data_IF_362937476311
#
_entry.id   IF_362937476311
#
_cell.length_a   1.000
_cell.length_b   1.000
_cell.length_c   1.000
_cell.angle_alpha   90.00
_cell.angle_beta   90.00
_cell.angle_gamma   90.00
#
_symmetry.space_group_name_H-M   'P 1'
#
loop_
_entity.id
_entity.type
_entity.pdbx_description
1 polymer ?
#
# COMPACT_ATOMS: atom_id res chain seq x y z
N UNK A 1 7.62 -7.70 14.99
CA UNK A 1 6.94 -8.10 13.91
C UNK A 1 7.64 -7.67 12.33
N UNK A 2 7.50 -8.48 11.42
CA UNK A 2 8.35 -8.54 10.10
C UNK A 2 7.35 -7.24 9.09
N UNK A 3 7.16 -6.22 9.58
CA UNK A 3 6.27 -5.07 8.65
C UNK A 3 6.40 -5.13 7.49
N UNK A 4 7.53 -5.66 6.85
CA UNK A 4 8.09 -5.91 5.48
C UNK A 4 7.91 -6.27 4.06
N UNK A 5 7.10 -7.52 4.62
CA UNK A 5 6.28 -8.18 3.73
C UNK A 5 4.95 -8.10 3.98
N UNK A 6 4.30 -8.47 2.76
CA UNK A 6 2.44 -8.76 2.63
C UNK A 6 2.18 -9.93 3.73
N UNK A 7 1.31 -9.81 4.70
CA UNK A 7 0.13 -10.54 5.71
C UNK A 7 -0.26 -11.38 4.75
N UNK A 8 -0.37 -12.87 5.13
CA UNK A 8 -0.94 -13.98 4.43
C UNK A 8 -2.50 -14.25 5.25
N UNK A 9 -2.94 -14.77 4.25
CA UNK A 9 -4.62 -15.46 5.38
C UNK A 9 -3.85 -16.79 5.69
N UNK A 10 -2.94 -17.25 5.44
CA UNK A 10 -2.21 -18.66 5.80
C UNK A 10 -1.04 -18.01 6.90
N UNK A 11 -0.84 -17.50 7.08
CA UNK A 11 -0.09 -17.00 7.92
C UNK A 11 -0.10 -17.07 9.62
N UNK A 12 0.67 -18.39 10.27
CA UNK A 12 0.61 -18.30 11.62
C UNK A 12 1.52 -17.81 12.50
N UNK A 13 1.33 -17.60 13.54
CA UNK A 13 2.52 -17.53 14.91
C UNK A 13 3.79 -18.24 14.21
N UNK A 14 4.87 -17.28 14.49
CA UNK A 14 6.05 -17.95 15.32
C UNK A 14 5.99 -19.14 16.16
N UNK A 15 6.78 -20.25 16.12
CA UNK A 15 6.65 -21.53 16.97
C UNK A 15 6.93 -21.37 17.96
N UNK A 16 7.57 -20.32 18.68
CA UNK A 16 8.10 -19.85 19.95
C UNK A 16 7.07 -18.60 20.50
N UNK A 17 6.43 -17.88 19.91
CA UNK A 17 5.03 -16.80 20.14
C UNK A 17 4.19 -17.76 20.74
N UNK A 18 4.33 -17.77 22.02
CA UNK A 18 2.92 -18.08 22.66
C UNK A 18 2.53 -17.22 23.31
N UNK A 19 1.74 -15.84 22.86
CA UNK A 19 1.17 -14.75 23.20
C UNK A 19 -0.42 -15.44 22.85
N UNK A 20 -1.16 -14.74 24.26
CA UNK A 20 -2.50 -14.90 23.92
C UNK A 20 -3.52 -14.29 22.79
N UNK A 21 -4.22 -13.89 22.34
CA UNK A 21 -4.90 -12.66 21.44
C UNK A 21 -5.26 -11.68 22.79
N UNK A 22 -5.65 -11.50 23.82
CA UNK A 22 -5.01 -10.57 24.83
C UNK A 22 -3.69 -9.96 24.62
N UNK A 23 -2.74 -10.83 25.19
CA UNK A 23 -1.54 -10.05 25.03
C UNK A 23 -1.17 -9.86 23.94
N UNK A 24 -1.44 -10.25 22.67
CA UNK A 24 -1.34 -9.27 20.77
C UNK A 24 -1.91 -8.13 20.84
N UNK A 25 -2.80 -8.22 21.53
CA UNK A 25 -3.77 -6.92 21.42
C UNK A 25 -3.01 -5.73 21.94
N UNK A 26 -3.22 -6.39 24.11
CA UNK A 26 -2.52 -5.16 24.36
C UNK A 26 -0.89 -4.73 24.43
N UNK A 27 -0.15 -5.24 23.37
CA UNK A 27 1.04 -4.99 23.10
C UNK A 27 1.28 -4.36 21.58
N UNK A 28 -0.08 -4.03 21.26
CA UNK A 28 -0.09 -3.47 19.90
C UNK A 28 -0.87 -2.34 20.19
N UNK A 29 -0.43 -1.14 20.30
CA UNK A 29 -0.96 0.44 20.27
C UNK A 29 -2.54 0.57 19.22
N UNK A 30 -2.19 0.22 17.48
CA UNK A 30 -3.00 -0.15 16.88
C UNK A 30 -4.46 -0.92 17.15
N UNK A 31 -4.29 -1.54 18.22
CA UNK A 31 -5.36 -2.83 18.36
C UNK A 31 -5.90 -1.78 19.79
N UNK A 32 -4.75 -2.01 21.17
CA UNK A 32 -5.20 -1.87 22.15
C UNK A 32 -6.07 -0.82 22.44
N UNK A 33 -5.75 0.62 21.62
CA UNK A 33 -6.39 2.19 22.00
C UNK A 33 -6.31 2.51 20.91
N UNK A 34 -6.58 1.93 20.34
CA UNK A 34 -7.39 2.15 18.24
C UNK A 34 -8.13 1.36 17.89
N UNK A 35 -8.59 0.98 16.63
CA UNK A 35 -9.74 0.35 16.27
C UNK A 35 -10.36 -0.86 17.07
N UNK A 36 -10.34 -1.76 18.28
CA UNK A 36 -10.47 -2.54 18.93
C UNK A 36 -11.35 -1.76 20.05
N UNK A 37 -10.59 -0.89 20.36
CA UNK A 37 -11.46 0.46 21.27
C UNK A 37 -13.04 0.66 20.81
N UNK A 38 -14.17 0.99 22.10
CA UNK A 38 -15.81 1.22 21.90
C UNK A 38 -15.38 2.70 21.18
N UNK A 39 -14.51 3.49 22.11
CA UNK A 39 -14.49 4.78 21.86
C UNK A 39 -14.37 4.72 20.18
N UNK A 40 -14.01 4.20 19.15
CA UNK A 40 -13.68 4.46 18.34
C UNK A 40 -14.61 4.51 17.25
N UNK A 41 -16.28 3.82 17.86
CA UNK A 41 -17.43 3.88 17.03
C UNK A 41 -18.36 4.83 17.78
N UNK A 42 -17.91 6.26 18.21
CA UNK A 42 -18.58 6.81 19.02
C UNK A 42 -19.79 7.79 18.06
N UNK A 43 -21.15 7.40 18.41
CA UNK A 43 -22.61 7.67 17.67
C UNK A 43 -23.27 6.56 17.19
N UNK A 44 -24.37 6.97 16.99
CA UNK A 44 -25.10 5.60 16.39
C UNK A 44 -24.49 5.58 15.18
N UNK A 45 -24.62 6.33 14.09
CA UNK A 45 -23.63 5.96 12.78
C UNK A 45 -22.43 5.04 12.76
N UNK A 46 -21.43 5.68 13.40
CA UNK A 46 -20.14 5.41 14.17
C UNK A 46 -20.70 4.00 14.98
N UNK A 47 -20.82 3.66 15.58
CA UNK A 47 -21.45 2.08 16.38
C UNK A 47 -21.42 1.19 14.48
N UNK A 48 -22.56 1.37 14.11
CA UNK A 48 -22.77 0.15 13.00
C UNK A 48 -21.98 0.14 12.40
N UNK A 49 -21.00 1.42 11.63
CA UNK A 49 -19.70 1.29 11.08
C UNK A 49 -18.64 0.45 11.74
N UNK A 50 -18.30 0.33 12.91
CA UNK A 50 -17.54 -0.07 13.74
C UNK A 50 -17.83 -1.84 13.63
N UNK A 51 -19.25 -1.93 13.31
CA UNK A 51 -19.76 -3.01 14.01
C UNK A 51 -19.69 -3.94 12.41
N UNK A 52 -20.14 -2.70 11.55
CA UNK A 52 -19.73 -3.83 10.14
C UNK A 52 -18.12 -4.02 9.93
N UNK A 53 -17.05 -2.74 10.33
CA UNK A 53 -15.63 -2.98 9.78
C UNK A 53 -15.66 -4.36 10.86
N UNK A 54 -15.41 -4.79 11.92
CA UNK A 54 -15.46 -5.88 12.84
C UNK A 54 -15.64 -6.98 11.98
N UNK A 55 -17.24 -7.41 11.98
CA UNK A 55 -17.41 -8.48 11.12
C UNK A 55 -17.00 -8.31 9.93
N UNK A 56 -16.36 -7.66 8.66
CA UNK A 56 -15.51 -7.93 8.05
C UNK A 56 -14.26 -8.16 8.17
N UNK A 57 -13.61 -7.92 9.15
CA UNK A 57 -12.27 -8.24 9.89
C UNK A 57 -12.64 -9.50 10.23
N UNK A 58 -13.08 -10.30 11.17
CA UNK A 58 -13.63 -11.21 11.30
C UNK A 58 -13.36 -12.59 10.18
N UNK A 59 -14.32 -12.08 9.20
CA UNK A 59 -14.22 -12.92 7.74
C UNK A 59 -12.98 -13.10 7.25
N UNK A 60 -12.16 -12.12 7.50
CA UNK A 60 -10.62 -11.99 6.65
C UNK A 60 -9.99 -12.81 7.74
N UNK A 61 -9.53 -12.34 8.80
CA UNK A 61 -8.43 -13.30 9.75
C UNK A 61 -9.05 -14.13 10.56
N UNK A 62 -10.37 -14.39 10.97
CA UNK A 62 -10.79 -15.45 11.81
C UNK A 62 -11.68 -14.23 12.93
N UNK A 63 -12.37 -15.46 13.65
CA UNK A 63 -12.99 -14.98 14.93
C UNK A 63 -11.86 -14.50 16.02
N UNK A 64 -11.48 -13.00 16.34
CA UNK A 64 -10.66 -13.21 17.02
C UNK A 64 -11.31 -12.06 18.35
N UNK A 65 -12.49 -12.48 18.49
CA UNK A 65 -13.29 -11.92 20.31
C UNK A 65 -13.20 -13.10 20.91
N UNK A 66 -13.76 -12.94 22.31
CA UNK A 66 -14.04 -13.77 23.05
C UNK A 66 -15.11 -14.42 22.82
N UNK A 67 -16.11 -14.02 21.53
CA UNK A 67 -16.88 -15.68 21.18
C UNK A 67 -16.18 -16.66 20.59
N UNK A 68 -15.37 -16.38 19.86
CA UNK A 68 -14.41 -17.72 19.44
C UNK A 68 -13.99 -18.68 20.79
N UNK A 69 -14.77 -19.72 21.08
CA UNK A 69 -14.28 -20.79 22.21
C UNK A 69 -13.22 -21.45 22.29
N UNK A 70 -12.38 -21.38 20.91
CA UNK A 70 -11.15 -21.95 20.88
C UNK A 70 -10.05 -20.85 20.91
N UNK A 71 -9.36 -21.18 22.04
CA UNK A 71 -8.00 -20.40 22.47
C UNK A 71 -6.81 -19.97 20.85
N UNK A 72 -7.24 -21.45 20.52
CA UNK A 72 -5.95 -21.25 19.45
C UNK A 72 -5.83 -20.21 17.92
N UNK A 73 -7.51 -21.29 18.11
CA UNK A 73 -7.77 -20.36 16.65
C UNK A 73 -7.59 -18.40 16.81
N UNK A 74 -8.50 -18.20 18.08
CA UNK A 74 -8.58 -16.94 18.51
C UNK A 74 -7.07 -16.01 18.38
N UNK A 75 -5.94 -16.84 18.92
CA UNK A 75 -4.77 -16.39 18.98
C UNK A 75 -4.17 -16.11 17.82
N UNK A 76 -4.34 -17.30 16.85
CA UNK A 76 -4.29 -16.81 14.94
C UNK A 76 -4.93 -15.65 14.36
N UNK A 77 -6.11 -15.84 15.09
CA UNK A 77 -6.96 -14.52 14.74
C UNK A 77 -6.58 -13.20 14.52
N UNK A 78 -6.11 -12.91 15.99
CA UNK A 78 -5.30 -11.61 16.58
C UNK A 78 -4.48 -11.34 16.13
N UNK A 79 -3.37 -12.64 15.87
CA UNK A 79 -1.85 -12.35 15.41
C UNK A 79 -1.77 -11.94 13.98
N UNK A 80 -3.08 -12.55 12.85
CA UNK A 80 -3.26 -12.26 11.65
C UNK A 80 -3.83 -10.68 11.50
N UNK A 81 -4.37 -9.99 12.50
CA UNK A 81 -5.32 -8.83 12.63
C UNK A 81 -3.93 -8.14 12.87
N UNK A 82 -3.01 -8.18 13.86
CA UNK A 82 -2.12 -7.44 14.39
C UNK A 82 -0.42 -7.07 13.05
N UNK A 83 -0.73 -8.54 12.26
CA UNK A 83 0.13 -8.28 10.91
C UNK A 83 -0.61 -7.21 9.95
N UNK A 84 -2.07 -7.36 9.85
CA UNK A 84 -2.65 -6.86 8.41
C UNK A 84 -2.25 -5.00 8.99
N UNK A 85 -2.77 -4.59 10.39
CA UNK A 85 -2.88 -3.76 10.95
C UNK A 85 -1.30 -2.87 11.00
N UNK A 86 -0.74 -3.65 11.61
CA UNK A 86 1.30 -3.07 11.31
C UNK A 86 1.45 -2.86 10.33
N UNK A 87 1.37 -3.47 8.76
CA UNK A 87 1.72 -3.89 7.92
C UNK A 87 0.85 -2.32 7.08
N UNK A 88 -0.01 -1.67 7.10
CA UNK A 88 -1.43 -0.97 7.02
C UNK A 88 -0.36 0.57 7.50
N UNK A 89 -0.04 0.77 8.58
CA UNK A 89 0.79 1.75 9.57
C UNK A 89 2.15 1.76 9.02
N UNK A 90 2.78 0.85 8.32
CA UNK A 90 3.98 0.84 7.77
C UNK A 90 3.97 1.00 6.24
N UNK A 91 2.87 1.39 5.93
CA UNK A 91 2.39 1.28 4.14
C UNK A 91 3.26 2.83 4.07
N UNK A 92 4.25 3.45 3.37
CA UNK A 92 4.54 4.83 2.74
C UNK A 92 3.79 5.09 1.90
N UNK A 93 2.82 4.26 1.28
CA UNK A 93 1.52 4.95 0.17
C UNK A 93 0.35 5.07 0.23
N UNK A 94 0.41 5.45 2.22
CA UNK A 94 -0.90 5.58 2.58
C UNK A 94 -1.19 7.36 3.27
N UNK A 95 -1.84 7.79 2.75
CA UNK A 95 -1.98 9.28 3.07
C UNK A 95 -2.78 9.25 4.54
N UNK A 96 -1.45 10.28 5.73
CA UNK A 96 -1.39 10.63 6.59
C UNK A 96 -2.11 11.91 6.86
N UNK A 97 -2.39 12.48 8.14
CA UNK A 97 -2.82 13.62 8.78
C UNK A 97 -1.50 14.31 8.82
N UNK A 98 -1.45 15.87 8.61
CA UNK A 98 -0.23 16.34 9.03
C UNK A 98 0.33 16.03 10.10
N UNK A 99 1.77 16.04 10.37
CA UNK A 99 2.35 15.61 12.14
C UNK A 99 2.28 13.82 12.20
N UNK A 100 1.96 12.82 11.53
CA UNK A 100 1.51 11.89 11.52
C UNK A 100 2.66 11.01 10.64
N UNK A 101 3.68 10.04 12.02
CA UNK A 101 5.03 9.16 10.64
C UNK A 101 4.27 8.08 10.03
N UNK A 102 4.82 7.52 9.23
CA UNK A 102 4.72 5.35 8.96
C UNK A 102 5.23 5.23 10.63
N UNK A 103 4.54 4.08 10.70
CA UNK A 103 4.97 3.09 12.02
C UNK A 103 4.55 4.23 13.39
N UNK A 104 3.91 5.21 13.48
CA UNK A 104 3.65 5.50 15.03
C UNK A 104 2.75 5.11 15.89
N UNK A 105 2.38 3.93 15.41
CA UNK A 105 1.29 3.11 16.24
C UNK A 105 -0.35 3.35 16.12
N UNK A 106 -0.69 4.53 15.44
CA UNK A 106 -2.10 4.59 15.38
C UNK A 106 -2.49 4.30 13.56
N UNK A 107 -3.56 4.20 13.36
CA UNK A 107 -4.12 3.97 12.22
C UNK A 107 -4.86 5.67 11.95
N UNK A 108 -4.39 6.46 10.95
CA UNK A 108 -4.85 7.89 10.57
C UNK A 108 -6.10 7.77 10.03
N UNK A 109 -7.21 8.18 10.34
CA UNK A 109 -8.60 8.68 9.52
C UNK A 109 -7.72 10.15 8.97
N UNK A 110 -7.97 10.48 7.71
CA UNK A 110 -8.02 11.72 7.45
C UNK A 110 -9.68 11.79 7.38
N UNK A 111 -9.86 13.16 7.77
CA UNK A 111 -11.60 13.64 7.74
C UNK A 111 -12.52 13.29 7.19
N UNK A 112 -12.24 12.80 5.94
CA UNK A 112 -12.57 11.78 4.65
C UNK A 112 -12.51 10.57 4.48
N UNK A 113 -13.71 9.56 4.28
CA UNK A 113 -13.89 8.83 4.21
C UNK A 113 -13.37 7.56 3.07
N UNK A 114 -12.23 8.32 2.37
CA UNK A 114 -10.93 8.02 1.47
C UNK A 114 -10.34 6.60 1.89
N UNK A 115 -10.16 5.55 1.14
CA UNK A 115 -9.56 4.21 0.86
C UNK A 115 -7.78 5.13 0.94
N UNK A 116 -7.63 5.99 0.56
CA UNK A 116 -6.28 6.86 0.25
C UNK A 116 -4.99 6.42 1.86
N UNK A 117 -6.36 6.10 3.35
CA UNK A 117 -5.79 6.59 4.25
C UNK A 117 -5.67 5.76 5.03
N UNK A 118 -5.11 5.46 6.03
CA UNK A 118 -4.85 3.91 6.69
C UNK A 118 -6.07 3.31 7.35
N UNK A 119 -7.31 4.25 8.18
CA UNK A 119 -8.48 3.21 8.18
C UNK A 119 -9.00 3.56 6.63
N UNK A 120 -8.76 4.07 6.07
CA UNK A 120 -9.94 3.67 4.59
C UNK A 120 -9.34 2.24 4.13
N UNK A 121 -7.61 1.87 4.16
CA UNK A 121 -7.39 1.03 3.40
C UNK A 121 -7.65 -0.71 4.60
N UNK A 122 -7.31 -0.24 5.35
CA UNK A 122 -8.39 -1.27 6.47
C UNK A 122 -9.72 -1.61 6.28
N UNK A 123 -10.67 -0.76 6.00
CA UNK A 123 -11.73 -0.99 5.32
C UNK A 123 -11.53 -1.56 4.10
N UNK A 124 -10.88 -1.20 3.18
CA UNK A 124 -10.86 -2.37 1.95
C UNK A 124 -10.63 -3.39 2.41
N UNK A 125 -9.58 -3.50 2.90
CA UNK A 125 -9.53 -5.44 3.44
C UNK A 125 -10.35 -5.53 4.43
N UNK A 126 -11.46 -5.53 4.99
CA UNK A 126 -12.53 -5.49 5.65
C UNK A 126 -13.71 -6.22 5.06
N UNK A 127 -13.25 -6.00 3.46
CA UNK A 127 -14.40 -6.29 2.10
C UNK A 127 -14.17 -6.99 1.55
N UNK A 128 -12.71 -6.59 1.02
CA UNK A 128 -12.02 -7.67 0.05
C UNK A 128 -11.06 -8.58 0.37
N UNK A 129 -10.62 -8.53 1.52
CA UNK A 129 -9.79 -9.44 2.36
C UNK A 129 -8.30 -9.15 1.62
N UNK A 130 -7.24 -9.99 1.59
CA UNK A 130 -5.87 -10.13 1.41
C UNK A 130 -5.54 -9.07 0.21
N UNK A 131 -5.95 -8.80 -1.03
CA UNK A 131 -5.83 -8.51 -2.05
C UNK A 131 -5.68 -7.14 -1.98
N UNK A 132 -7.10 -6.80 -1.01
CA UNK A 132 -6.71 -5.06 -0.92
C UNK A 132 -5.74 -4.35 -0.23
N UNK A 133 -4.67 -5.67 0.44
CA UNK A 133 -3.47 -5.28 1.08
C UNK A 133 -2.50 -4.84 -0.23
N UNK A 134 -2.53 -5.33 -1.40
CA UNK A 134 -1.72 -5.39 -2.58
C UNK A 134 -2.22 -3.99 -3.40
N UNK A 135 -3.81 -4.01 -3.17
CA UNK A 135 -4.39 -2.59 -3.87
C UNK A 135 -4.54 -1.40 -3.37
N UNK A 136 -3.11 -0.60 -4.06
CA UNK A 136 -3.41 0.54 -3.37
C UNK A 136 -4.17 1.35 -4.29
N UNK A 137 -5.25 0.73 -4.67
CA UNK A 137 -5.75 1.35 -6.11
C UNK A 137 -7.25 1.34 -6.04
N UNK A 138 -7.37 2.59 -5.77
CA UNK A 138 -9.27 2.83 -5.74
C UNK A 138 -9.08 4.23 -6.27
N UNK A 139 -8.02 4.27 -7.54
CA UNK A 139 -8.12 5.28 -8.35
C UNK A 139 -7.80 6.77 -7.62
N UNK A 140 -8.65 8.14 -8.41
CA UNK A 140 -8.41 9.26 -7.88
C UNK A 140 -9.45 9.42 -6.00
N UNK A 141 -8.63 10.15 -5.69
CA UNK A 141 -8.93 10.36 -3.96
C UNK A 141 -10.50 10.85 -4.49
N UNK A 142 -11.25 10.82 -3.52
CA UNK A 142 -12.40 11.99 -2.92
C UNK A 142 -12.45 13.16 -3.32
N UNK A 143 -13.05 13.76 -4.41
CA UNK A 143 -12.53 15.02 -4.74
C UNK A 143 -11.67 15.64 -5.72
N UNK A 144 -10.63 14.52 -6.08
CA UNK A 144 -10.06 14.69 -6.95
C UNK A 144 -10.57 14.57 -8.44
N UNK A 145 -10.44 15.66 -9.34
CA UNK A 145 -11.79 15.49 -10.43
C UNK A 145 -10.33 15.73 -11.46
N UNK A 146 -9.10 15.64 -11.54
CA UNK A 146 -7.92 16.28 -12.22
C UNK A 146 -7.90 15.03 -13.51
N UNK A 147 -8.27 15.58 -14.72
CA UNK A 147 -7.82 14.83 -15.85
C UNK A 147 -6.88 13.92 -15.48
N UNK A 148 -6.69 12.75 -16.41
CA UNK A 148 -5.16 11.86 -16.89
C UNK A 148 -4.15 12.58 -17.37
N UNK A 149 -4.77 14.11 -18.03
CA UNK A 149 -3.34 14.98 -18.73
C UNK A 149 -3.03 15.61 -17.33
N UNK A 150 -3.84 16.06 -16.15
CA UNK A 150 -3.28 16.70 -15.14
C UNK A 150 -2.63 16.22 -14.35
N UNK A 151 -3.35 14.87 -14.44
CA UNK A 151 -2.13 13.71 -12.90
C UNK A 151 -0.93 13.39 -13.87
N UNK A 152 -0.89 13.04 -15.00
CA UNK A 152 0.73 12.84 -15.66
C UNK A 152 1.20 13.98 -16.34
N UNK A 153 1.28 15.42 -15.72
CA UNK A 153 1.74 16.09 -16.40
C UNK A 153 2.88 16.30 -15.38
N UNK A 154 2.79 16.45 -14.14
CA UNK A 154 4.03 15.96 -13.19
C UNK A 154 5.47 15.57 -13.28
N UNK A 155 6.98 16.03 -12.93
CA UNK A 155 8.29 15.56 -12.78
C UNK A 155 7.81 14.03 -12.58
N UNK A 156 7.28 13.67 -11.43
CA UNK A 156 7.55 11.95 -11.52
C UNK A 156 6.91 11.21 -12.85
N UNK A 157 5.85 11.70 -13.66
CA UNK A 157 5.55 10.85 -14.78
C UNK A 157 6.95 10.81 -15.54
N UNK A 158 7.37 12.22 -16.27
CA UNK A 158 8.58 12.17 -16.92
C UNK A 158 9.92 11.52 -16.34
N UNK A 159 10.13 11.02 -14.66
CA UNK A 159 10.70 10.37 -14.77
C UNK A 159 10.47 8.70 -14.86
N UNK A 160 9.18 8.33 -14.57
CA UNK A 160 8.58 7.36 -15.77
C UNK A 160 9.24 6.51 -16.70
N UNK A 161 8.89 7.61 -17.67
CA UNK A 161 9.00 7.61 -19.24
C UNK A 161 10.58 7.39 -19.23
N UNK A 162 11.59 8.41 -18.34
CA UNK A 162 12.80 8.05 -18.47
C UNK A 162 13.46 6.66 -17.41
N UNK A 163 12.94 5.97 -16.99
CA UNK A 163 12.87 5.12 -16.69
C UNK A 163 12.95 3.70 -16.72
N UNK A 164 11.89 3.43 -17.53
CA UNK A 164 11.16 2.47 -18.37
C UNK A 164 11.10 2.17 -19.30
N UNK A 165 11.41 1.31 -20.37
CA UNK A 165 11.46 0.85 -21.46
C UNK A 165 9.96 0.60 -21.90
N UNK A 166 9.72 0.46 -22.80
CA UNK A 166 7.82 -0.10 -23.19
C UNK A 166 7.30 -1.25 -22.65
N UNK A 167 8.12 -1.66 -22.59
CA UNK A 167 7.82 -3.56 -22.52
C UNK A 167 7.44 -3.05 -20.71
N UNK A 168 8.63 -2.57 -20.07
CA UNK A 168 8.35 -2.59 -18.47
C UNK A 168 7.09 -1.38 -18.12
N UNK A 169 7.13 -0.83 -18.85
CA UNK A 169 5.94 0.48 -18.97
C UNK A 169 4.72 0.00 -19.03
N UNK A 170 4.50 -0.79 -20.26
CA UNK A 170 3.06 -1.81 -19.86
C UNK A 170 3.16 -3.38 -19.08
N UNK A 171 3.94 -3.44 -18.29
CA UNK A 171 4.25 -4.06 -16.98
C UNK A 171 3.56 -3.50 -15.96
N UNK A 172 4.12 -2.03 -15.89
CA UNK A 172 3.87 -1.10 -14.86
C UNK A 172 2.78 -1.02 -14.87
N UNK A 173 1.78 -0.47 -16.09
CA UNK A 173 0.66 -0.51 -16.17
C UNK A 173 -0.34 -1.59 -15.74
N UNK A 174 -0.26 -2.78 -16.37
CA UNK A 174 -0.63 -3.92 -15.57
C UNK A 174 -0.71 -4.30 -14.39
N UNK A 175 -0.01 -3.80 -13.58
CA UNK A 175 0.42 -3.84 -12.09
C UNK A 175 -0.32 -2.51 -11.46
N UNK A 176 -1.04 -1.22 -12.13
CA UNK A 176 -1.74 -0.76 -11.56
C UNK A 176 -2.84 -0.87 -12.05
N UNK A 177 -3.37 -1.67 -12.61
CA UNK A 177 -4.81 -2.17 -13.17
C UNK A 177 -5.41 -1.96 -14.31
N UNK A 178 -4.22 -1.68 -15.68
CA UNK A 178 -4.35 -0.90 -16.86
C UNK A 178 -3.94 -0.03 -17.15
N UNK A 179 -4.00 0.47 -18.77
CA UNK A 179 -3.09 1.68 -19.50
C UNK A 179 -4.26 2.63 -19.51
N UNK A 180 -3.39 3.65 -18.29
CA UNK A 180 -4.67 4.78 -18.29
C UNK A 180 -4.25 5.92 -20.05
N UNK A 181 -3.57 5.24 -20.54
CA UNK A 181 -3.63 5.52 -22.05
C UNK A 181 -4.98 5.01 -23.09
N UNK A 182 -5.17 3.91 -22.52
CA UNK A 182 -6.25 2.79 -23.65
C UNK A 182 -7.75 3.77 -23.90
N UNK A 183 -7.68 3.93 -25.69
CA UNK A 183 -9.33 4.41 -25.42
C UNK A 183 -10.72 3.60 -25.56
N UNK A 184 -10.12 2.27 -25.14
CA UNK A 184 -10.67 1.70 -24.67
C UNK A 184 -11.54 1.58 -23.64
N UNK A 185 -11.21 2.44 -22.43
CA UNK A 185 -11.87 2.80 -20.88
C UNK A 185 -12.22 4.19 -21.31
N UNK A 186 -13.35 4.47 -20.78
CA UNK A 186 -13.98 5.27 -20.36
C UNK A 186 -12.61 6.63 -19.67
N UNK A 187 -13.20 8.25 -19.91
CA UNK A 187 -12.15 8.74 -19.42
C UNK A 187 -12.00 8.70 -17.69
N UNK A 188 -13.57 8.67 -17.51
CA UNK A 188 -12.86 8.53 -15.98
C UNK A 188 -11.84 7.58 -15.24
N UNK A 189 -12.50 6.46 -16.07
CA UNK A 189 -11.20 5.07 -15.50
C UNK A 189 -9.85 5.51 -15.95
N UNK A 190 -9.89 5.92 -17.09
CA UNK A 190 -7.73 6.28 -17.35
C UNK A 190 -7.77 7.29 -16.51
N UNK A 191 -8.61 8.35 -15.48
CA UNK A 191 -7.79 9.09 -15.07
C UNK A 191 -7.48 8.41 -13.76
N UNK A 192 -8.52 7.60 -13.11
CA UNK A 192 -8.46 6.87 -11.80
C UNK A 192 -7.33 5.76 -12.11
N UNK A 193 -6.94 5.36 -13.31
CA UNK A 193 -5.68 4.36 -13.78
C UNK A 193 -4.59 5.57 -13.52
N UNK A 194 -4.24 6.57 -13.96
CA UNK A 194 -3.31 7.56 -13.93
C UNK A 194 -3.37 7.91 -12.33
N UNK A 195 -4.49 8.36 -11.35
CA UNK A 195 -3.80 8.17 -10.23
C UNK A 195 -3.30 7.31 -9.67
N UNK A 196 -3.83 5.97 -9.98
CA UNK A 196 -3.12 5.05 -9.38
C UNK A 196 -1.48 4.64 -9.74
N UNK A 197 -1.31 5.37 -10.43
CA UNK A 197 0.18 4.98 -11.36
C UNK A 197 1.14 6.44 -10.62
N UNK A 198 0.28 7.56 -10.17
CA UNK A 198 0.73 8.41 -9.51
C UNK A 198 1.26 8.25 -7.94
N UNK A 199 0.09 7.32 -7.33
CA UNK A 199 0.65 7.40 -6.17
C UNK A 199 1.80 6.45 -5.81
N UNK A 200 1.59 5.55 -6.65
CA UNK A 200 2.81 4.88 -7.01
C UNK A 200 4.35 5.08 -7.21
N UNK A 201 3.61 5.89 -7.80
CA UNK A 201 5.38 6.93 -8.05
C UNK A 201 6.03 8.02 -6.73
N UNK A 202 4.79 8.44 -6.06
CA UNK A 202 5.02 8.97 -5.05
C UNK A 202 5.83 8.18 -3.93
N UNK A 203 5.33 6.92 -3.78
CA UNK A 203 5.72 5.88 -2.62
C UNK A 203 6.88 6.06 -2.86
N UNK A 204 7.11 5.53 -4.31
CA UNK A 204 8.88 5.49 -4.83
C UNK A 204 9.91 7.12 -4.46
N UNK A 205 9.29 7.99 -4.67
CA UNK A 205 9.91 9.38 -4.60
C UNK A 205 9.95 9.47 -2.90
N UNK A 206 9.27 9.19 -1.88
CA UNK A 206 9.12 9.13 -1.05
C UNK A 206 10.56 8.29 -0.02
N UNK A 207 10.33 6.97 -0.89
CA UNK A 207 11.32 5.75 0.30
C UNK A 207 13.16 6.54 -0.59
N UNK A 208 13.19 7.24 -1.28
CA UNK A 208 14.59 7.66 -1.24
C UNK A 208 15.37 6.20 -1.96
N UNK A 209 16.76 6.90 -1.39
CA UNK A 209 17.85 5.94 -1.40
C UNK A 209 19.43 6.10 -1.31
N UNK A 210 19.76 5.29 -2.88
CA UNK A 210 21.03 5.97 -3.31
C UNK A 210 21.11 6.67 -4.47
N UNK A 211 21.99 7.69 -4.15
CA UNK A 211 21.65 9.12 -4.89
C UNK A 211 20.00 9.54 -5.59
N UNK A 212 19.19 9.16 -4.42
CA UNK A 212 18.01 9.88 -4.86
C UNK A 212 17.20 10.38 -3.25
N UNK A 213 16.77 11.84 -3.25
CA UNK A 213 16.09 12.54 -2.04
C UNK A 213 14.57 12.57 -2.13
N UNK A 214 14.74 12.00 -0.76
CA UNK A 214 13.50 11.25 -0.74
C UNK A 214 12.16 12.39 -0.70
N UNK A 215 11.49 12.69 -1.44
CA UNK A 215 9.92 13.11 -1.56
C UNK A 215 10.27 15.09 -2.67
N UNK A 216 11.11 14.55 -2.99
CA UNK A 216 11.49 16.24 -4.28
C UNK A 216 10.65 16.24 -5.11
N UNK A 217 9.75 15.15 -5.60
CA UNK A 217 9.19 15.22 -6.62
C UNK A 217 9.49 14.90 -7.97
N UNK A 218 10.65 14.06 -7.31
CA UNK A 218 11.19 13.58 -9.01
C UNK A 218 11.46 12.06 -8.85
N UNK A 219 11.92 11.53 -9.80
CA UNK A 219 12.88 9.63 -9.40
C UNK A 219 14.01 10.33 -10.23
N UNK A 220 14.63 9.75 -9.19
CA UNK A 220 16.39 10.04 -8.75
C UNK A 220 16.51 8.52 -9.35
N UNK A 221 17.86 8.50 -9.87
CA UNK A 221 19.24 7.87 -9.63
C UNK A 221 18.99 7.20 -11.19
N UNK A 222 18.59 7.53 -12.18
CA UNK A 222 19.06 7.34 -13.97
C UNK A 222 20.76 7.60 -14.00
N UNK A 223 21.11 6.78 -15.29
CA UNK A 223 22.26 6.31 -15.19
C UNK A 223 22.47 7.44 -16.66
N UNK A 224 23.55 8.44 -16.88
CA UNK A 224 23.28 9.33 -17.98
C UNK A 224 23.99 8.57 -19.14
N UNK A 225 24.74 6.99 -19.17
CA UNK A 225 25.17 6.72 -20.30
C UNK A 225 23.99 5.86 -21.15
N UNK A 226 23.94 6.57 -22.77
CA UNK A 226 23.17 5.84 -23.44
C UNK A 226 24.05 4.94 -24.09
N UNK A 227 23.74 3.59 -23.96
CA UNK A 227 24.20 2.43 -24.08
C UNK A 227 24.19 2.26 -25.72
N UNK A 228 25.21 2.30 -26.70
CA UNK A 228 25.38 2.10 -28.27
C UNK A 228 25.42 0.56 -28.35
N UNK A 229 24.88 -0.21 -27.58
CA UNK A 229 24.30 -1.55 -27.69
C UNK A 229 23.08 -2.24 -28.13
N UNK A 230 23.25 -3.45 -28.81
CA UNK A 230 21.59 -3.58 -29.22
C UNK A 230 21.36 -3.91 -28.22
N UNK A 231 19.46 -3.87 -27.87
CA UNK A 231 19.03 -3.92 -26.38
C UNK A 231 19.02 -5.74 -26.33
N UNK A 232 19.20 -6.64 -27.25
CA UNK A 232 18.82 -7.84 -26.87
C UNK A 232 20.66 -8.17 -26.08
N UNK A 233 21.45 -7.05 -25.99
CA UNK A 233 22.89 -7.69 -25.17
C UNK A 233 22.43 -6.80 -23.92
N UNK A 234 21.60 -6.02 -23.33
CA UNK A 234 21.36 -4.94 -22.26
C UNK A 234 21.43 -5.69 -21.48
N UNK A 235 22.16 -5.27 -20.47
CA UNK A 235 21.82 -6.07 -18.69
C UNK A 235 20.65 -5.69 -18.31
N UNK A 236 19.77 -6.65 -17.73
CA UNK A 236 18.60 -6.16 -16.90
C UNK A 236 18.98 -4.85 -16.13
N UNK A 237 18.49 -3.51 -15.84
CA UNK A 237 18.75 -2.24 -15.38
C UNK A 237 20.11 -1.43 -15.62
N UNK A 238 20.14 -1.78 -16.68
CA UNK A 238 21.42 -1.13 -17.37
C UNK A 238 21.46 0.68 -17.14
N UNK A 239 20.41 0.73 -16.74
CA UNK A 239 19.89 2.14 -16.64
C UNK A 239 19.95 3.01 -15.52
N UNK A 240 19.75 2.43 -14.84
CA UNK A 240 19.28 2.91 -13.57
C UNK A 240 20.52 2.23 -12.14
N UNK A 241 20.37 3.11 -10.80
CA UNK A 241 20.84 2.95 -9.94
C UNK A 241 20.84 1.82 -9.06
N UNK A 242 21.66 0.59 -8.19
CA UNK A 242 21.05 0.14 -7.59
C UNK A 242 20.95 0.77 -6.33
N UNK A 243 19.69 0.61 -5.56
CA UNK A 243 18.74 0.79 -4.90
C UNK A 243 18.74 2.37 -5.18
N UNK A 244 18.38 3.00 -6.02
CA UNK A 244 17.67 4.71 -6.48
C UNK A 244 16.06 4.15 -6.20
N UNK A 245 15.83 5.03 -6.56
CA UNK A 245 14.24 5.27 -6.96
C UNK A 245 13.94 4.50 -8.63
N UNK A 246 14.73 5.26 -9.33
CA UNK A 246 14.32 4.34 -10.87
C UNK A 246 14.55 2.81 -10.26
N UNK A 247 15.57 2.30 -9.34
CA UNK A 247 16.15 1.21 -10.01
C UNK A 247 14.60 0.31 -9.21
N UNK A 248 13.75 1.16 -8.16
CA UNK A 248 12.53 0.42 -7.45
C UNK A 248 11.34 0.17 -8.72
N UNK A 249 11.76 1.92 -9.13
CA UNK A 249 10.24 1.52 -10.51
C UNK A 249 10.69 0.23 -11.28
N UNK A 250 11.77 0.17 -11.55
CA UNK A 250 11.48 -1.00 -12.61
C UNK A 250 11.55 -2.09 -11.72
N UNK A 251 11.98 -2.82 -10.67
CA UNK A 251 11.26 -3.24 -9.79
C UNK A 251 10.30 -3.84 -9.78
N UNK A 252 9.50 -2.70 -9.27
CA UNK A 252 8.00 -2.82 -9.69
C UNK A 252 7.07 -3.34 -10.44
N UNK A 253 7.88 -2.78 -11.93
CA UNK A 253 7.49 -3.09 -13.01
C UNK A 253 7.71 -4.77 -13.11
N UNK A 254 8.32 -5.22 -12.59
CA UNK A 254 8.50 -6.98 -12.72
C UNK A 254 7.81 -7.44 -11.81
N UNK A 255 8.50 -6.97 -10.14
CA UNK A 255 7.83 -8.10 -9.29
C UNK A 255 6.39 -6.95 -8.75
N UNK A 256 5.74 -6.34 -9.49
CA UNK A 256 4.81 -5.71 -8.38
C UNK A 256 5.08 -4.88 -6.88
N UNK A 257 4.15 -5.12 -6.32
CA UNK A 257 4.31 -4.83 -4.83
C UNK A 257 5.15 -4.83 -4.19
N UNK A 258 5.50 -6.48 -3.86
CA UNK A 258 6.59 -7.22 -3.33
C UNK A 258 7.99 -5.99 -3.65
N UNK A 259 7.72 -5.60 -4.57
CA UNK A 259 9.69 -4.81 -4.80
C UNK A 259 9.42 -3.52 -3.88
N UNK A 260 8.03 -3.18 -3.41
CA UNK A 260 7.97 -1.73 -2.85
C UNK A 260 8.15 -2.17 -1.23
N UNK A 261 8.44 -3.22 -0.82
CA UNK A 261 8.59 -3.43 0.49
C UNK A 261 10.02 -4.02 0.71
N UNK A 262 10.69 -4.36 -0.10
CA UNK A 262 12.17 -4.79 -0.16
C UNK A 262 13.27 -3.45 0.83
N UNK A 263 13.62 -3.65 1.57
CA UNK A 263 14.54 -2.48 1.96
C UNK A 263 16.13 -2.09 1.33
#
# INVERSE_FOLDING_TARGET
MNTSHLPARGETRPVDDRRSAKQISDNNPILNVGILEEKWGRGALGHARWEALIDGLKQQVGDFTPANTDPESRNEAMFRLARVVNYIDHDPGVERIRNHSVGDGFLDAIGSYDSSSEVGRLEAFSQQGYPALEEVFNGRVRGDYRTVEEITAGPLFKGLHAALSDEELNAFKAKIGGDWESPEFPTDRRAELAANAERVLQIIDRKGGKESTAGNGKIDGLREYASLAPDLLQPEFLHTLPGSEARRLVQFANHGFSALHQQ
#
